data_IF_424053799177
#
_entry.id   IF_424053799177
#
_cell.length_a   1.000
_cell.length_b   1.000
_cell.length_c   1.000
_cell.angle_alpha   90.00
_cell.angle_beta   90.00
_cell.angle_gamma   90.00
#
_symmetry.space_group_name_H-M   'P 1'
#
loop_
_entity.id
_entity.type
_entity.pdbx_description
1 polymer ?
#
# COMPACT_ATOMS: atom_id res chain seq x y z
N UNK A 1 5.97 -8.61 -18.59
CA UNK A 1 5.59 -6.68 -18.12
C UNK A 1 5.76 -6.90 -16.58
N UNK A 2 6.74 -6.20 -16.46
CA UNK A 2 7.35 -5.55 -15.02
C UNK A 2 6.03 -5.20 -14.21
N UNK A 3 5.08 -6.35 -13.30
CA UNK A 3 4.20 -5.45 -12.44
C UNK A 3 4.95 -4.63 -11.84
N UNK A 4 4.84 -2.94 -11.36
CA UNK A 4 5.60 -2.10 -10.84
C UNK A 4 5.10 -2.81 -9.28
N UNK A 5 6.47 -3.33 -8.99
CA UNK A 5 6.45 -3.65 -7.33
C UNK A 5 6.81 -2.79 -6.59
N UNK A 6 6.46 -3.22 -5.10
CA UNK A 6 6.46 -2.40 -4.30
C UNK A 6 7.74 -1.52 -4.24
N UNK A 7 9.18 -1.94 -4.50
CA UNK A 7 10.17 -1.60 -4.11
C UNK A 7 10.20 -0.43 -5.66
N UNK A 8 9.57 -0.53 -6.81
CA UNK A 8 9.32 0.19 -7.53
C UNK A 8 9.26 1.67 -7.32
N UNK A 9 7.79 1.41 -6.01
CA UNK A 9 6.75 2.68 -5.71
C UNK A 9 7.63 3.44 -4.62
N UNK A 10 8.96 2.44 -4.18
CA UNK A 10 9.37 2.87 -3.31
C UNK A 10 10.77 3.91 -3.43
N UNK A 11 11.16 4.00 -4.50
CA UNK A 11 11.81 3.67 -5.06
C UNK A 11 11.80 5.53 -5.65
N UNK A 12 10.89 5.45 -6.34
CA UNK A 12 10.07 6.54 -7.08
C UNK A 12 9.54 7.47 -5.71
N UNK A 13 8.98 7.25 -4.78
CA UNK A 13 8.66 7.73 -3.87
C UNK A 13 9.94 8.79 -2.51
N UNK A 14 10.64 8.08 -2.73
CA UNK A 14 11.87 7.71 -1.50
C UNK A 14 12.80 9.18 -2.68
N UNK A 15 12.74 8.95 -4.16
CA UNK A 15 13.37 9.92 -5.13
C UNK A 15 12.47 11.39 -5.10
N UNK A 16 11.55 11.40 -5.04
CA UNK A 16 10.88 12.54 -5.21
C UNK A 16 10.64 13.48 -3.99
N UNK A 17 10.54 12.70 -2.65
CA UNK A 17 10.84 13.03 -1.57
C UNK A 17 12.12 13.77 -1.38
N UNK A 18 13.29 13.12 -1.95
CA UNK A 18 15.03 13.46 -1.64
C UNK A 18 14.75 14.81 -2.25
N UNK A 19 14.51 14.92 -3.62
CA UNK A 19 14.62 15.72 -4.66
C UNK A 19 13.55 17.35 -3.90
N UNK A 20 12.22 16.92 -3.66
CA UNK A 20 11.52 17.90 -2.95
C UNK A 20 12.22 18.52 -1.81
N UNK A 21 13.21 18.03 -1.03
CA UNK A 21 13.76 18.42 0.61
C UNK A 21 14.92 18.91 -0.13
N UNK A 22 16.17 19.11 -1.39
CA UNK A 22 16.69 19.52 -1.72
C UNK A 22 17.83 19.11 -2.02
N UNK A 23 17.84 17.71 -2.27
CA UNK A 23 18.59 16.62 -2.33
C UNK A 23 20.15 16.15 -1.34
N UNK A 24 19.70 16.93 0.20
CA UNK A 24 20.85 16.87 0.81
C UNK A 24 21.62 15.32 1.02
N UNK A 25 22.81 15.37 0.65
CA UNK A 25 23.69 14.38 0.92
C UNK A 25 23.28 13.93 2.30
N UNK A 26 23.10 12.12 2.49
CA UNK A 26 23.52 11.64 3.31
C UNK A 26 22.43 10.82 4.32
N UNK A 27 21.02 11.85 3.80
CA UNK A 27 19.69 11.41 4.21
C UNK A 27 18.46 10.28 3.12
N UNK A 28 19.23 9.80 1.95
CA UNK A 28 18.56 9.14 0.83
C UNK A 28 18.12 8.09 1.64
N UNK A 29 18.89 7.42 2.41
CA UNK A 29 18.49 6.12 3.22
C UNK A 29 17.29 6.14 3.99
N UNK A 30 16.92 7.29 4.87
CA UNK A 30 16.00 8.07 5.55
C UNK A 30 14.95 8.18 4.38
N UNK A 31 14.72 9.08 3.89
CA UNK A 31 14.02 8.99 2.81
C UNK A 31 13.28 7.40 2.01
N UNK A 32 14.18 6.60 2.28
CA UNK A 32 14.41 5.40 1.28
C UNK A 32 13.09 4.51 2.43
N UNK A 33 13.46 4.49 3.42
CA UNK A 33 12.54 3.83 4.82
C UNK A 33 11.54 4.55 4.89
N UNK A 34 11.77 5.45 4.94
CA UNK A 34 9.94 6.17 4.75
C UNK A 34 9.12 6.51 4.09
N UNK A 35 9.49 6.53 2.42
CA UNK A 35 8.74 5.86 1.53
C UNK A 35 8.62 4.40 1.57
N UNK A 36 9.05 3.42 2.01
CA UNK A 36 8.79 2.11 2.15
C UNK A 36 7.40 1.87 3.08
N UNK A 37 7.47 2.32 4.23
CA UNK A 37 6.53 2.78 4.92
C UNK A 37 5.24 3.31 4.33
N UNK A 38 5.13 4.19 3.55
CA UNK A 38 4.00 4.97 3.08
C UNK A 38 3.91 4.30 1.71
N UNK A 39 4.28 3.42 1.10
CA UNK A 39 3.88 2.47 -0.27
C UNK A 39 3.69 0.92 0.49
N UNK A 40 4.00 0.65 1.78
CA UNK A 40 3.11 -0.50 1.77
C UNK A 40 1.94 -0.59 2.50
N UNK A 41 1.93 0.87 3.72
CA UNK A 41 0.58 1.14 4.16
C UNK A 41 -0.27 1.51 2.84
N UNK A 42 -0.17 2.31 1.94
CA UNK A 42 -0.79 2.31 0.89
C UNK A 42 -1.71 1.42 0.19
N UNK A 43 -0.47 0.29 -0.27
CA UNK A 43 -0.86 -1.22 -0.61
C UNK A 43 -1.83 -2.23 0.37
N UNK A 44 -1.18 -1.82 1.58
CA UNK A 44 -2.57 -2.63 2.14
C UNK A 44 -3.76 -1.73 2.57
N UNK A 45 -3.99 -0.77 2.28
CA UNK A 45 -5.05 0.07 2.21
C UNK A 45 -5.75 -0.29 0.89
N UNK A 46 -4.75 0.13 0.00
CA UNK A 46 -5.50 -0.94 -1.29
C UNK A 46 -6.26 -2.00 -1.59
N UNK A 47 -5.54 -2.63 -0.80
CA UNK A 47 -5.75 -4.00 -0.36
C UNK A 47 -7.11 -4.26 -0.03
N UNK A 48 -6.95 -3.96 1.28
CA UNK A 48 -8.19 -4.05 1.87
C UNK A 48 -9.89 -3.39 1.34
N UNK A 49 -9.27 -2.08 0.43
CA UNK A 49 -10.23 -1.40 -0.34
C UNK A 49 -10.68 -1.96 -1.31
N UNK A 50 -9.66 -2.53 -2.29
CA UNK A 50 -10.09 -3.83 -3.42
C UNK A 50 -11.00 -4.83 -2.53
N UNK A 51 -10.73 -5.71 -1.60
CA UNK A 51 -10.93 -6.77 -0.85
C UNK A 51 -12.98 -6.08 -0.33
N UNK A 52 -12.73 -5.21 0.07
CA UNK A 52 -13.77 -4.39 0.13
C UNK A 52 -14.74 -4.39 -0.90
N UNK A 53 -14.47 -4.30 -2.13
CA UNK A 53 -14.87 -3.65 -3.20
C UNK A 53 -15.09 -5.17 -3.99
N UNK A 54 -14.62 -6.40 -3.86
CA UNK A 54 -14.65 -7.90 -4.42
C UNK A 54 -15.17 -8.40 -3.49
N UNK A 55 -15.22 -7.94 -1.77
CA UNK A 55 -15.87 -8.95 -1.12
C UNK A 55 -17.58 -8.09 -1.16
N UNK A 56 -17.95 -7.55 -1.66
CA UNK A 56 -19.59 -7.07 -2.15
C UNK A 56 -20.12 -7.90 -3.28
N UNK A 57 -19.46 -8.68 -3.79
CA UNK A 57 -19.89 -9.99 -4.99
C UNK A 57 -20.65 -11.34 -4.26
N UNK A 58 -19.74 -11.30 -2.54
CA UNK A 58 -20.15 -12.85 -2.11
C UNK A 58 -21.91 -12.23 -1.05
N UNK A 59 -23.08 -12.89 -1.81
CA UNK A 59 -24.07 -12.41 -1.07
C UNK A 59 -23.96 -13.08 0.09
N UNK A 60 -24.39 -12.37 1.17
CA UNK A 60 -25.37 -13.14 2.29
C UNK A 60 -26.15 -13.75 2.28
N UNK A 61 -25.65 -15.22 2.04
CA UNK A 61 -26.51 -16.31 2.90
C UNK A 61 -26.14 -17.18 3.85
N UNK A 62 -25.85 -17.20 4.94
CA UNK A 62 -25.95 -18.10 5.95
C UNK A 62 -26.73 -17.74 7.15
N UNK A 63 -28.13 -17.94 6.91
CA UNK A 63 -28.93 -17.54 8.17
C UNK A 63 -28.91 -19.14 9.01
N UNK A 64 -27.61 -18.89 10.13
CA UNK A 64 -28.50 -20.41 11.16
C UNK A 64 -29.07 -19.80 11.87
N UNK A 65 -29.90 -20.49 11.34
CA UNK A 65 -31.60 -20.40 12.34
C UNK A 65 -31.45 -21.37 13.94
N UNK A 66 -32.13 -21.42 15.02
CA UNK A 66 -31.87 -22.47 15.95
C UNK A 66 -30.62 -22.57 16.84
N UNK A 67 -30.70 -21.88 17.62
CA UNK A 67 -30.26 -22.33 18.71
C UNK A 67 -31.31 -22.68 19.79
N UNK A 68 -32.69 -23.36 20.05
CA UNK A 68 -33.52 -23.72 21.40
C UNK A 68 -32.69 -25.04 22.08
#
# INVERSE_FOLDING_TARGET
MQAETAEQRIRAKAYALWQEDGSMEGCADEYWRKARGLVEAEMAEEQRRRAAIDGADVGGDADPAAND
#
